data_IF_175978424849
#
_entry.id   IF_175978424849
#
_cell.length_a   1.000
_cell.length_b   1.000
_cell.length_c   1.000
_cell.angle_alpha   90.00
_cell.angle_beta   90.00
_cell.angle_gamma   90.00
#
_symmetry.space_group_name_H-M   'P 1'
#
loop_
_entity.id
_entity.type
_entity.pdbx_description
1 polymer ?
#
# COMPACT_ATOMS: atom_id res chain seq x y z
N UNK A 1 -6.07 -21.11 8.60
CA UNK A 1 -6.87 -19.69 8.92
C UNK A 1 -8.31 -19.78 8.02
N UNK A 2 -9.04 -19.35 8.90
CA UNK A 2 -10.18 -19.23 8.31
C UNK A 2 -10.46 -18.18 7.59
N UNK A 3 -10.35 -18.23 6.48
CA UNK A 3 -11.27 -17.24 5.41
C UNK A 3 -12.64 -16.49 5.07
N UNK A 4 -13.27 -17.13 6.17
CA UNK A 4 -14.33 -16.22 6.52
C UNK A 4 -14.09 -15.20 7.44
N UNK A 5 -13.67 -15.11 8.03
CA UNK A 5 -13.25 -13.88 9.08
C UNK A 5 -13.13 -12.33 8.56
N UNK A 6 -13.38 -11.46 9.03
CA UNK A 6 -13.50 -9.95 8.71
C UNK A 6 -12.30 -9.57 8.16
N UNK A 7 -11.92 -8.75 7.28
CA UNK A 7 -10.68 -7.83 6.57
C UNK A 7 -9.85 -7.41 8.07
N UNK A 8 -11.18 -6.54 9.43
CA UNK A 8 -10.33 -6.10 9.98
C UNK A 8 -9.44 -6.80 11.34
N UNK A 9 -9.67 -7.73 10.68
CA UNK A 9 -8.86 -9.19 11.88
C UNK A 9 -7.46 -9.27 11.16
N UNK A 10 -7.13 -8.87 10.20
CA UNK A 10 -5.69 -8.86 9.78
C UNK A 10 -4.96 -7.61 9.26
N UNK A 11 -5.91 -6.81 8.88
CA UNK A 11 -5.35 -5.49 8.07
C UNK A 11 -4.42 -5.14 8.92
N UNK A 12 -3.43 -4.03 8.48
CA UNK A 12 -2.81 -3.25 9.18
C UNK A 12 -3.15 -1.84 9.29
N UNK A 13 -3.32 -1.04 10.58
CA UNK A 13 -3.83 -0.07 10.95
C UNK A 13 -2.58 1.16 10.94
N UNK A 14 -1.48 0.79 10.49
CA UNK A 14 -0.43 1.49 10.34
C UNK A 14 -0.29 1.36 8.81
N UNK A 15 -0.59 2.53 7.98
CA UNK A 15 -0.34 2.99 6.75
C UNK A 15 0.64 4.36 6.87
N UNK A 16 0.62 4.95 5.70
CA UNK A 16 0.90 6.67 5.13
C UNK A 16 0.24 6.89 3.99
N UNK A 17 -0.40 8.26 4.33
CA UNK A 17 -0.92 8.89 3.62
C UNK A 17 0.02 10.10 2.97
N UNK A 18 -0.29 10.28 1.53
CA UNK A 18 0.02 11.82 1.45
C UNK A 18 -1.32 12.31 0.24
N UNK A 19 -1.15 13.68 0.50
CA UNK A 19 -1.93 14.30 -0.57
C UNK A 19 -1.51 14.59 -2.29
N UNK A 20 -2.35 14.37 -2.90
CA UNK A 20 -2.26 14.18 -4.54
C UNK A 20 -1.34 15.71 -4.72
N UNK A 21 -1.28 16.66 -4.23
CA UNK A 21 -0.59 18.11 -4.36
C UNK A 21 0.68 17.72 -3.40
N UNK A 22 0.70 17.07 -2.77
CA UNK A 22 2.13 16.86 -1.57
C UNK A 22 3.27 16.96 -3.17
N UNK A 23 4.24 17.25 -2.71
CA UNK A 23 5.94 17.15 -3.65
C UNK A 23 6.23 15.80 -3.45
N UNK A 24 6.59 15.28 -4.37
CA UNK A 24 7.23 13.53 -4.90
C UNK A 24 8.17 13.38 -3.71
N UNK A 25 8.93 14.73 -3.29
CA UNK A 25 10.14 14.80 -2.37
C UNK A 25 9.87 14.24 -1.34
N UNK A 26 8.29 14.43 -0.46
CA UNK A 26 7.83 13.88 0.61
C UNK A 26 7.28 12.16 0.36
N UNK A 27 7.48 11.60 -0.65
CA UNK A 27 7.28 10.29 -1.05
C UNK A 27 8.86 9.53 -1.05
N UNK A 28 9.80 10.08 -1.94
CA UNK A 28 10.62 9.22 -1.62
C UNK A 28 11.48 9.46 -0.08
N UNK A 29 11.07 10.67 0.95
CA UNK A 29 11.15 10.64 2.21
C UNK A 29 10.61 9.73 2.95
N UNK A 30 9.45 9.36 2.41
CA UNK A 30 8.80 8.30 3.30
C UNK A 30 9.47 6.84 3.06
N UNK A 31 9.81 6.53 1.45
CA UNK A 31 10.15 5.28 1.16
C UNK A 31 12.05 5.05 1.87
N UNK A 32 12.51 6.23 2.29
CA UNK A 32 13.65 6.05 2.41
C UNK A 32 13.78 5.74 3.77
N UNK A 33 13.38 6.45 5.11
CA UNK A 33 12.75 6.60 6.41
C UNK A 33 12.56 5.35 7.03
N UNK A 34 11.42 4.56 5.94
CA UNK A 34 10.16 3.69 6.33
C UNK A 34 9.81 2.14 5.58
N UNK A 35 10.21 1.38 6.45
CA UNK A 35 9.86 0.25 5.81
C UNK A 35 8.63 -0.21 4.96
N UNK A 36 8.18 1.04 4.14
CA UNK A 36 6.65 0.58 3.55
C UNK A 36 6.74 0.04 1.69
N UNK A 37 6.00 -0.31 1.55
CA UNK A 37 6.03 -0.85 0.33
C UNK A 37 4.78 0.23 -0.90
N UNK A 38 4.15 0.73 0.09
CA UNK A 38 2.70 1.39 -0.32
C UNK A 38 2.11 2.77 0.45
N UNK A 39 2.09 3.60 -0.37
CA UNK A 39 1.74 4.77 0.31
C UNK A 39 0.35 5.21 -0.01
N UNK A 40 -0.72 5.76 0.68
CA UNK A 40 -1.94 5.91 0.14
C UNK A 40 -1.43 7.66 -0.17
N UNK A 41 -2.59 7.47 -1.75
CA UNK A 41 -3.03 9.25 -2.27
C UNK A 41 -4.52 9.65 -1.73
N UNK A 42 -4.27 10.57 -0.80
CA UNK A 42 -5.84 11.54 -0.77
C UNK A 42 -5.79 12.55 -1.58
N UNK A 43 -7.32 13.21 -1.42
CA UNK A 43 -7.90 14.41 -1.57
C UNK A 43 -9.42 14.41 -1.37
N UNK A 44 -9.17 15.87 -0.40
CA UNK A 44 -10.60 16.18 0.20
C UNK A 44 -10.92 14.68 0.77
N UNK A 45 -10.65 14.41 2.16
CA UNK A 45 -10.63 12.87 2.80
C UNK A 45 -11.36 11.73 1.83
N UNK A 46 -10.73 11.69 0.36
CA UNK A 46 -11.14 10.45 -0.08
C UNK A 46 -10.04 10.08 -0.88
N UNK A 47 -9.74 8.69 -0.82
CA UNK A 47 -8.50 7.97 -1.38
C UNK A 47 -8.83 8.28 -3.48
N UNK A 48 -7.71 8.69 -3.70
CA UNK A 48 -7.91 8.54 -5.35
C UNK A 48 -6.61 7.92 -6.06
N UNK A 49 -5.25 8.15 -5.13
CA UNK A 49 -4.19 7.19 -5.49
C UNK A 49 -3.48 6.22 -4.41
N UNK A 50 -2.84 5.55 -4.72
CA UNK A 50 -1.32 4.53 -4.26
C UNK A 50 -0.33 4.77 -5.32
N UNK A 51 0.93 4.97 -4.48
CA UNK A 51 2.73 5.28 -4.81
C UNK A 51 2.58 3.88 -3.91
N UNK A 52 3.27 2.78 -5.19
CA UNK A 52 4.37 1.63 -4.50
C UNK A 52 5.89 2.35 -4.96
N UNK A 53 6.77 1.45 -4.49
CA UNK A 53 8.10 2.14 -4.88
C UNK A 53 8.68 1.83 -6.21
N UNK A 54 7.74 0.85 -6.78
CA UNK A 54 7.74 0.12 -8.62
C UNK A 54 7.36 1.63 -9.16
N UNK A 55 6.00 2.46 -8.79
CA UNK A 55 5.41 3.21 -9.25
C UNK A 55 6.98 4.74 -9.54
N UNK A 56 7.38 4.80 -8.18
CA UNK A 56 8.26 5.71 -8.15
C UNK A 56 9.63 5.60 -9.29
N UNK A 57 10.06 4.50 -8.46
CA UNK A 57 11.27 4.20 -9.66
C UNK A 57 11.07 4.38 -10.73
N UNK A 58 9.86 3.67 -11.48
CA UNK A 58 9.73 3.97 -13.28
C UNK A 58 9.74 5.38 -13.33
N UNK A 59 8.85 5.90 -12.63
CA UNK A 59 8.25 7.44 -12.73
C UNK A 59 9.72 8.11 -13.23
N UNK A 60 10.69 7.81 -11.85
CA UNK A 60 12.10 8.64 -12.39
C UNK A 60 13.20 8.22 -13.14
N UNK A 61 13.46 6.74 -13.65
CA UNK A 61 13.59 6.04 -14.84
C UNK A 61 13.36 6.62 -15.86
N UNK A 62 11.75 6.89 -16.29
CA UNK A 62 11.49 6.99 -17.46
C UNK A 62 11.99 8.87 -17.41
N UNK A 63 11.90 9.61 -16.52
CA UNK A 63 12.40 11.03 -16.50
C UNK A 63 14.07 11.18 -17.00
N UNK A 64 14.94 9.64 -16.50
CA UNK A 64 16.66 10.10 -16.92
C UNK A 64 17.21 8.65 -16.75
N UNK A 65 17.75 8.58 -17.90
CA UNK A 65 18.82 7.67 -17.58
C UNK A 65 19.85 8.03 -17.64
N UNK A 66 19.91 9.65 -17.44
CA UNK A 66 21.37 10.06 -17.41
C UNK A 66 21.47 11.27 -15.57
N UNK A 67 20.39 10.92 -14.80
CA UNK A 67 20.75 11.71 -13.87
C UNK A 67 21.41 11.12 -12.74
N UNK A 68 22.78 10.86 -12.40
CA UNK A 68 23.00 9.97 -11.30
C UNK A 68 23.53 11.55 -10.53
N UNK A 69 23.23 12.37 -10.74
CA UNK A 69 23.71 13.95 -9.53
C UNK A 69 22.43 14.08 -8.74
N UNK A 70 22.98 13.44 -7.11
CA UNK A 70 22.08 14.26 -6.37
C UNK A 70 21.36 15.39 -6.42
N UNK A 71 21.80 16.74 -6.83
CA UNK A 71 21.20 17.56 -6.71
C UNK A 71 20.28 17.94 -7.83
N UNK A 72 20.63 17.54 -8.95
CA UNK A 72 19.30 17.37 -9.87
C UNK A 72 18.51 16.46 -10.01
N UNK A 73 18.82 15.31 -9.01
CA UNK A 73 17.21 14.85 -8.77
C UNK A 73 16.40 15.57 -7.96
N UNK A 74 17.03 16.14 -6.14
CA UNK A 74 16.43 16.51 -5.76
C UNK A 74 15.85 18.07 -6.24
N UNK A 75 15.98 18.86 -7.35
CA UNK A 75 15.27 19.96 -7.71
C UNK A 75 14.05 19.08 -8.76
N UNK A 76 14.30 17.99 -9.35
CA UNK A 76 13.23 17.30 -10.28
C UNK A 76 12.12 17.00 -9.17
N UNK A 77 12.59 16.11 -7.94
CA UNK A 77 11.68 15.60 -7.19
C UNK A 77 10.67 17.06 -6.43
N UNK A 78 11.01 18.33 -6.62
CA UNK A 78 10.53 19.51 -6.12
C UNK A 78 9.65 20.15 -7.29
N UNK A 79 9.47 19.63 -8.43
CA UNK A 79 8.67 19.72 -9.90
C UNK A 79 8.24 19.28 -9.89
N UNK A 80 7.44 17.94 -9.41
CA UNK A 80 6.45 17.05 -9.87
C UNK A 80 5.88 17.04 -8.22
N UNK A 81 4.06 16.83 -8.22
CA UNK A 81 3.20 16.50 -7.49
C UNK A 81 2.85 15.19 -7.37
N UNK A 82 2.68 14.59 -6.42
CA UNK A 82 2.13 13.19 -6.07
C UNK A 82 1.48 12.68 -6.78
N UNK A 83 -0.14 13.24 -7.46
CA UNK A 83 -0.59 13.01 -8.76
C UNK A 83 -0.13 12.75 -10.15
N UNK A 84 1.30 13.26 -10.27
CA UNK A 84 1.97 12.47 -11.66
C UNK A 84 2.46 11.49 -11.29
N UNK A 85 2.73 10.52 -10.33
CA UNK A 85 3.43 9.98 -10.22
C UNK A 85 2.45 8.58 -9.48
N UNK A 86 1.35 8.83 -8.90
CA UNK A 86 0.49 8.08 -8.43
C UNK A 86 -0.26 7.18 -9.58
N UNK A 87 -0.54 5.97 -9.01
CA UNK A 87 -1.88 5.12 -9.88
C UNK A 87 -3.24 5.55 -9.49
N UNK A 88 -3.68 5.96 -10.55
CA UNK A 88 -5.34 6.94 -9.63
C UNK A 88 -6.04 5.14 -10.26
N UNK A 89 -6.09 4.36 -10.14
CA UNK A 89 -6.84 3.12 -10.36
C UNK A 89 -6.81 2.80 -9.03
N UNK A 90 -7.89 3.16 -8.28
CA UNK A 90 -8.43 2.56 -6.98
C UNK A 90 -9.08 1.87 -6.70
N UNK A 91 -9.30 0.51 -5.94
CA UNK A 91 -9.79 -0.55 -5.30
C UNK A 91 -9.58 -0.51 -4.00
N UNK A 92 -10.89 -0.47 -2.92
CA UNK A 92 -10.91 -0.68 -1.59
C UNK A 92 -12.43 -2.02 -1.48
N UNK A 93 -11.73 -2.28 -0.21
CA UNK A 93 -12.72 -3.56 0.45
C UNK A 93 -12.51 -3.17 2.04
N UNK A 94 -14.41 -3.47 2.37
CA UNK A 94 -14.98 -2.82 3.19
C UNK A 94 -14.02 -3.52 4.70
N UNK A 95 -13.84 -3.03 5.57
CA UNK A 95 -13.42 -3.87 7.19
C UNK A 95 -14.00 -4.90 7.34
N UNK A 96 -15.70 -5.32 7.14
CA UNK A 96 -16.77 -5.97 7.48
C UNK A 96 -16.37 -7.41 6.04
N UNK A 97 -15.70 -7.22 5.34
CA UNK A 97 -15.45 -8.34 4.20
C UNK A 97 -14.89 -9.38 4.89
N UNK A 98 -15.27 -10.54 4.01
CA UNK A 98 -14.45 -11.64 4.35
C UNK A 98 -12.71 -11.90 3.57
N UNK A 99 -12.03 -12.45 4.20
CA UNK A 99 -10.70 -12.53 4.05
C UNK A 99 -10.67 -13.16 2.82
N UNK A 100 -11.29 -14.31 2.28
CA UNK A 100 -11.84 -14.47 1.32
C UNK A 100 -11.42 -13.69 -0.63
N UNK A 101 -12.53 -13.23 0.08
CA UNK A 101 -12.63 -11.52 -1.14
C UNK A 101 -11.16 -10.90 -1.32
N UNK A 102 -10.90 -10.77 -0.23
CA UNK A 102 -9.19 -9.64 -0.57
C UNK A 102 -8.50 -11.24 -1.06
N UNK A 103 -8.60 -12.22 -1.13
CA UNK A 103 -7.63 -13.08 -2.04
C UNK A 103 -8.27 -13.43 -3.26
N UNK A 104 -9.56 -13.38 -3.62
CA UNK A 104 -9.83 -13.48 -5.13
C UNK A 104 -9.58 -11.45 -5.68
N UNK A 105 -9.77 -10.94 -4.93
CA UNK A 105 -9.70 -9.60 -5.46
C UNK A 105 -7.51 -9.69 -6.09
N UNK A 106 -6.82 -10.04 -5.08
CA UNK A 106 -5.25 -10.08 -5.25
C UNK A 106 -4.91 -11.10 -6.52
N UNK A 107 -5.89 -12.19 -6.42
CA UNK A 107 -6.12 -12.98 -7.64
C UNK A 107 -5.76 -12.96 -8.89
N UNK A 108 -7.19 -12.27 -9.11
CA UNK A 108 -7.85 -11.46 -10.35
C UNK A 108 -7.49 -10.38 -11.11
N UNK A 109 -6.63 -9.46 -9.95
CA UNK A 109 -6.18 -8.30 -10.63
C UNK A 109 -4.67 -8.33 -10.28
N UNK A 110 -3.73 -7.50 -10.63
CA UNK A 110 -2.31 -6.64 -10.15
C UNK A 110 -2.32 -5.88 -9.18
N UNK A 111 -3.06 -5.82 -8.38
CA UNK A 111 -3.38 -5.06 -6.67
C UNK A 111 -2.44 -5.55 -5.94
N UNK A 112 -1.56 -5.32 -5.41
CA UNK A 112 -0.93 -5.69 -3.97
C UNK A 112 -1.04 -4.78 -3.21
N UNK A 113 -1.62 -4.32 -3.07
CA UNK A 113 -2.51 -3.74 -1.47
C UNK A 113 -4.02 -3.10 -1.92
N UNK A 114 -4.70 -3.34 -0.87
CA UNK A 114 -6.26 -2.80 -0.59
C UNK A 114 -6.41 -1.92 0.51
N UNK A 115 -6.95 -0.77 0.16
CA UNK A 115 -7.00 0.37 1.03
C UNK A 115 -8.35 -0.61 1.29
N UNK A 116 -8.52 -0.29 3.57
CA UNK A 116 -9.67 -0.34 3.74
C UNK A 116 -11.10 0.30 4.51
N UNK A 117 -11.77 0.68 4.14
CA UNK A 117 -13.40 1.20 4.38
C UNK A 117 -13.93 0.74 5.84
N UNK A 118 -14.96 1.81 6.36
CA UNK A 118 -15.56 1.29 7.07
C UNK A 118 -17.17 1.53 6.52
N UNK A 119 -17.93 1.43 7.45
CA UNK A 119 -19.18 1.77 6.63
C UNK A 119 -19.41 3.09 6.20
N UNK A 120 -19.22 3.85 6.99
CA UNK A 120 -18.87 5.60 6.63
C UNK A 120 -17.91 5.58 5.55
N UNK A 121 -17.77 4.89 4.49
CA UNK A 121 -16.90 5.16 3.53
C UNK A 121 -14.92 6.20 4.28
N UNK A 122 -14.68 5.27 5.65
CA UNK A 122 -13.54 6.40 6.29
C UNK A 122 -12.28 5.27 5.73
N UNK A 123 -11.17 5.77 5.73
CA UNK A 123 -10.30 5.19 5.60
C UNK A 123 -9.55 4.21 6.84
N UNK A 124 -9.85 2.99 7.15
CA UNK A 124 -9.30 2.10 8.65
C UNK A 124 -8.32 1.32 8.29
N UNK A 125 -7.44 1.09 7.46
CA UNK A 125 -6.46 0.38 7.24
C UNK A 125 -6.13 -0.14 6.15
N UNK A 126 -5.17 -0.68 5.40
CA UNK A 126 -4.65 -1.53 4.78
C UNK A 126 -4.31 -3.29 4.94
N UNK A 127 -5.18 -3.89 3.94
CA UNK A 127 -4.27 -5.17 3.58
C UNK A 127 -3.67 -5.60 2.83
N UNK A 128 -2.62 -6.30 2.37
CA UNK A 128 -1.36 -6.90 1.32
C UNK A 128 -1.53 -8.31 1.27
N UNK A 129 -1.21 -9.00 0.00
CA UNK A 129 -1.32 -10.25 0.45
C UNK A 129 -0.19 -10.72 0.73
N UNK A 130 0.91 -10.18 1.72
CA UNK A 130 1.80 -10.48 2.31
C UNK A 130 0.95 -10.33 3.79
N UNK A 131 0.15 -9.68 4.52
CA UNK A 131 -0.38 -9.64 5.64
C UNK A 131 -1.29 -11.23 5.69
N UNK A 132 -2.22 -11.60 4.65
CA UNK A 132 -2.16 -13.34 4.51
C UNK A 132 -1.50 -13.97 4.46
N UNK A 133 -0.14 -14.03 3.45
CA UNK A 133 0.33 -14.93 3.73
C UNK A 133 1.05 -14.65 5.75
N UNK A 134 1.58 -13.37 6.17
CA UNK A 134 1.99 -13.83 7.32
C UNK A 134 0.93 -14.14 8.41
N UNK A 135 -0.33 -13.84 8.35
CA UNK A 135 -1.40 -14.45 9.51
C UNK A 135 -1.50 -16.03 9.18
N UNK A 136 -1.01 -16.31 7.85
CA UNK A 136 -1.13 -18.13 7.66
C UNK A 136 -0.17 -18.77 8.35
N UNK A 137 1.36 -18.10 8.33
CA UNK A 137 2.31 -18.36 8.70
C UNK A 137 2.45 -18.52 9.83
N UNK A 138 1.95 -17.63 10.92
CA UNK A 138 1.44 -17.43 12.77
C UNK A 138 0.88 -18.54 13.00
N UNK A 139 -0.15 -18.86 12.41
CA UNK A 139 -0.97 -20.04 12.55
C UNK A 139 -0.73 -21.56 12.54
N UNK A 140 0.24 -21.73 11.37
CA UNK A 140 0.84 -23.40 11.70
C UNK A 140 2.19 -23.22 12.15
N UNK A 141 2.96 -22.22 12.79
CA UNK A 141 3.56 -22.11 13.60
C UNK A 141 3.06 -22.61 15.13
N UNK A 142 1.78 -22.18 15.28
CA UNK A 142 1.00 -22.61 16.84
C UNK A 142 1.03 -23.36 16.55
N UNK A 143 0.03 -24.19 15.67
CA UNK A 143 -0.08 -25.85 14.92
C UNK A 143 1.05 -26.32 15.94
N UNK A 144 2.17 -26.57 14.90
CA UNK A 144 3.61 -27.24 14.96
C UNK A 144 4.05 -26.98 16.54
N UNK A 145 4.05 -25.81 16.99
CA UNK A 145 4.26 -26.01 18.85
C UNK A 145 3.75 -26.83 19.71
N UNK A 146 2.12 -27.04 19.21
CA UNK A 146 1.27 -27.61 19.80
C UNK A 146 1.18 -29.69 19.83
N UNK A 147 1.99 -29.81 18.55
CA UNK A 147 2.33 -31.35 18.07
C UNK A 147 3.64 -31.77 18.79
N UNK A 148 4.47 -30.78 19.27
CA UNK A 148 5.73 -31.55 19.61
C UNK A 148 5.60 -31.70 21.33
N UNK A 149 4.43 -31.30 21.67
CA UNK A 149 4.23 -31.83 23.21
C UNK A 149 2.51 -32.63 23.19
#
# INVERSE_FOLDING_TARGET
MNLLMPISTIMSRKFHVVSDLDNVKLVKEIFDRKSVSHILVMRNERIVGTVTRCDFLSFFSGLNKQFENTTLTQSLLQMYTVREVMNGKVTFIESNDRIHVALEMFRDNIFTALPVIDEEDRLVGMVTAMDIVKALAKEKATELHFSIF
#
